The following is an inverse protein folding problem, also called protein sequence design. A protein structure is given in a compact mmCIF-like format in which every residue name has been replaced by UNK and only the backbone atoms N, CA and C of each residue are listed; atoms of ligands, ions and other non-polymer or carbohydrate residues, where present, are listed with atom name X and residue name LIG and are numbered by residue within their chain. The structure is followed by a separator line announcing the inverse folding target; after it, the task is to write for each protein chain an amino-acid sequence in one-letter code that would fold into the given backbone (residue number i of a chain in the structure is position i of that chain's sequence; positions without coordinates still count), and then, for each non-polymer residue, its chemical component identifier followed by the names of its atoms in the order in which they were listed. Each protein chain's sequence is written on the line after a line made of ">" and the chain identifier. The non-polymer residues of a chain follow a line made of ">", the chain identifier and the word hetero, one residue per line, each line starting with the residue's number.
data_IF_651408632766
#
_entry.id   IF_651408632766
#
_cell.length_a   1.000
_cell.length_b   1.000
_cell.length_c   1.000
_cell.angle_alpha   90.00
_cell.angle_beta   90.00
_cell.angle_gamma   90.00
#
_symmetry.space_group_name_H-M   'P 1'
#
loop_
_entity.id
_entity.type
_entity.pdbx_description
1 polymer ?
#
# COMPACT_ATOMS: atom_id res chain seq x y z
N UNK A 1 2.03 -9.55 6.62
CA UNK A 1 1.86 -8.27 5.79
C UNK A 1 1.98 -7.20 6.13
N UNK A 2 2.22 -6.14 4.89
CA UNK A 2 2.92 -4.73 5.06
C UNK A 2 2.13 -3.90 4.38
N UNK A 3 1.91 -3.05 4.58
CA UNK A 3 1.07 -1.44 4.24
C UNK A 3 2.00 -0.80 4.04
N UNK A 4 2.40 -0.30 2.95
CA UNK A 4 3.42 0.98 1.80
C UNK A 4 2.15 2.31 1.99
N UNK A 5 2.45 3.04 3.03
CA UNK A 5 2.06 4.64 3.05
C UNK A 5 3.13 5.39 2.05
N UNK A 6 2.57 5.68 0.88
CA UNK A 6 3.74 6.78 -0.29
C UNK A 6 3.10 8.16 -0.36
N UNK A 7 4.00 9.39 0.27
CA UNK A 7 3.53 10.28 -1.31
C UNK A 7 3.85 9.82 -2.77
N UNK A 8 3.46 11.02 -3.44
CA UNK A 8 3.86 11.10 -4.80
C UNK A 8 4.74 12.20 -4.80
N UNK A 9 5.89 11.42 -5.39
CA UNK A 9 7.11 13.23 -5.23
C UNK A 9 7.68 12.82 -7.24
N UNK A 10 7.13 14.24 -7.61
CA UNK A 10 7.60 13.97 -9.18
C UNK A 10 7.17 12.90 -10.17
N UNK A 11 5.75 12.59 -9.95
CA UNK A 11 5.04 11.60 -10.30
C UNK A 11 5.88 10.41 -10.41
N UNK A 12 6.25 9.94 -9.44
CA UNK A 12 6.27 8.81 -8.74
C UNK A 12 6.35 8.68 -7.05
N UNK A 13 7.11 7.40 -6.55
CA UNK A 13 7.24 6.84 -5.32
C UNK A 13 8.87 7.66 -4.97
N UNK A 14 8.81 7.79 -3.09
CA UNK A 14 10.29 8.40 -3.07
C UNK A 14 11.23 7.32 -3.27
N UNK A 15 12.66 7.84 -4.03
CA UNK A 15 13.72 7.05 -3.94
C UNK A 15 14.23 6.26 -2.57
N UNK A 16 13.44 6.28 -1.31
CA UNK A 16 14.24 5.80 -0.05
C UNK A 16 13.18 4.31 0.19
N UNK A 17 11.71 4.52 -0.78
CA UNK A 17 11.09 3.12 -0.48
C UNK A 17 11.66 2.56 -1.83
N UNK A 18 12.39 3.01 -3.01
CA UNK A 18 12.63 2.07 -3.64
C UNK A 18 14.26 1.21 -3.24
N UNK A 19 15.04 2.14 -2.61
CA UNK A 19 16.03 1.64 -1.50
C UNK A 19 15.76 0.56 -0.71
N UNK A 20 14.87 0.92 -0.14
CA UNK A 20 14.17 -0.66 0.93
C UNK A 20 13.87 -1.81 0.95
N UNK A 21 13.04 -1.67 -0.96
CA UNK A 21 12.75 -2.85 -1.87
C UNK A 21 13.79 -3.53 -2.00
N UNK A 22 15.09 -2.93 -2.93
CA UNK A 22 16.07 -2.92 -2.96
C UNK A 22 16.98 -4.16 -2.45
N UNK A 23 17.07 -3.43 -1.30
CA UNK A 23 17.92 -3.74 -0.32
C UNK A 23 17.45 -5.38 0.05
N UNK A 24 15.75 -5.89 0.40
CA UNK A 24 15.25 -6.86 1.25
C UNK A 24 14.77 -7.29 -0.06
N UNK A 25 15.39 -7.89 -1.55
CA UNK A 25 14.88 -8.49 -2.69
C UNK A 25 14.19 -9.34 -2.19
N UNK A 26 14.62 -10.31 -1.77
CA UNK A 26 13.97 -11.78 -1.34
C UNK A 26 12.79 -12.18 -0.45
N UNK A 27 12.35 -10.90 0.63
CA UNK A 27 11.84 -11.02 1.56
C UNK A 27 10.84 -10.68 1.20
N UNK A 28 10.25 -9.82 -0.18
CA UNK A 28 8.82 -9.46 -0.72
C UNK A 28 8.16 -10.69 -1.69
N UNK A 29 8.75 -11.97 -1.99
CA UNK A 29 8.19 -13.03 -2.68
C UNK A 29 6.75 -13.51 -1.66
N UNK A 30 5.60 -14.02 -2.51
CA UNK A 30 4.73 -14.13 -1.41
C UNK A 30 4.00 -13.10 -0.19
N UNK A 31 4.55 -12.07 0.06
CA UNK A 31 4.35 -11.36 0.42
C UNK A 31 3.24 -10.18 0.45
N UNK A 32 2.02 -10.93 1.38
CA UNK A 32 0.88 -10.04 0.76
C UNK A 32 1.15 -8.35 1.49
N UNK A 33 0.48 -7.69 0.34
CA UNK A 33 0.76 -6.06 0.36
C UNK A 33 -0.08 -5.32 -0.10
N UNK A 34 -0.18 -4.05 0.76
CA UNK A 34 -0.98 -3.23 0.51
C UNK A 34 -0.74 -1.47 0.26
N UNK A 35 -0.76 -0.79 -0.55
CA UNK A 35 -0.24 0.39 -1.47
C UNK A 35 -1.21 1.33 -0.85
N UNK A 36 -1.21 2.36 0.09
CA UNK A 36 -1.84 3.32 0.32
C UNK A 36 -1.11 4.87 0.05
N UNK A 37 -1.48 5.51 -1.30
CA UNK A 37 -0.63 6.61 -2.10
C UNK A 37 -1.87 8.23 -1.09
N UNK A 38 -1.01 9.07 -0.90
CA UNK A 38 -1.79 10.46 -0.09
C UNK A 38 -0.62 11.60 -0.79
N UNK A 39 -1.80 12.80 -1.07
CA UNK A 39 -1.02 13.94 -1.69
C UNK A 39 -2.44 14.72 -2.23
N UNK A 40 -2.39 16.03 -3.15
CA UNK A 40 -2.96 16.69 -3.04
C UNK A 40 -4.05 15.90 -4.27
N UNK A 41 -3.50 15.11 -4.75
CA UNK A 41 -3.84 14.84 -6.00
C UNK A 41 -3.94 12.65 -6.24
N UNK A 42 -3.62 12.73 -4.98
CA UNK A 42 -4.10 10.71 -4.33
C UNK A 42 -3.11 10.05 -4.74
N UNK A 43 -1.86 10.24 -5.21
CA UNK A 43 -0.47 9.52 -5.60
C UNK A 43 -0.53 8.21 -6.38
N UNK A 44 -1.55 8.44 -7.76
CA UNK A 44 -1.96 7.77 -8.75
C UNK A 44 -0.97 7.00 -9.32
N UNK A 45 0.28 7.74 -9.90
CA UNK A 45 1.47 7.40 -10.29
C UNK A 45 2.31 6.40 -9.44
N UNK A 46 2.73 6.87 -8.19
CA UNK A 46 3.55 6.35 -7.47
C UNK A 46 2.43 5.11 -7.14
N UNK A 47 1.41 4.98 -6.58
CA UNK A 47 1.05 3.68 -6.85
C UNK A 47 1.25 2.36 -7.64
N UNK A 48 1.19 3.31 -8.89
CA UNK A 48 1.06 2.42 -10.08
C UNK A 48 2.79 2.18 -10.56
N UNK A 49 3.66 3.30 -10.46
CA UNK A 49 5.04 2.78 -10.50
C UNK A 49 5.47 1.34 -9.03
N UNK A 50 5.06 1.76 -7.98
CA UNK A 50 5.18 0.63 -6.51
C UNK A 50 4.57 -0.71 -6.82
N UNK A 51 3.63 -0.63 -7.00
CA UNK A 51 2.63 -1.53 -7.52
C UNK A 51 3.34 -2.71 -8.75
N UNK A 52 3.98 -1.52 -9.57
CA UNK A 52 4.28 -2.74 -10.74
C UNK A 52 5.78 -2.75 -10.34
N UNK A 53 6.57 -2.42 -9.23
CA UNK A 53 7.97 -3.02 -8.49
C UNK A 53 7.55 -4.14 -7.80
N UNK A 54 6.54 -3.93 -7.33
CA UNK A 54 6.00 -5.05 -5.78
C UNK A 54 6.02 -6.24 -6.47
N UNK A 55 4.85 -6.18 -7.49
CA UNK A 55 4.50 -7.26 -8.78
C UNK A 55 5.62 -7.86 -9.37
N UNK A 56 6.73 -7.14 -9.77
CA UNK A 56 7.63 -7.66 -10.51
C UNK A 56 8.85 -8.94 -9.27
N UNK A 57 8.76 -8.44 -8.30
CA UNK A 57 9.70 -9.17 -7.15
C UNK A 57 8.33 -10.10 -6.45
N UNK A 58 7.03 -10.41 -7.24
CA UNK A 58 6.30 -11.50 -6.74
C UNK A 58 5.57 -11.42 -5.74
N UNK A 59 5.39 -10.07 -5.05
CA UNK A 59 4.96 -9.68 -4.04
C UNK A 59 2.96 -10.42 -4.41
N UNK A 60 2.51 -10.23 -3.47
CA UNK A 60 0.27 -10.56 -3.39
C UNK A 60 0.24 -9.42 -2.86
N UNK A 61 0.21 -8.55 -4.06
CA UNK A 61 -0.46 -6.91 -3.86
C UNK A 61 -1.85 -6.99 -4.12
N UNK A 62 -2.44 -6.91 -2.59
CA UNK A 62 -3.92 -7.02 -2.60
C UNK A 62 -4.65 -5.86 -2.96
N UNK A 63 -4.09 -4.44 -3.34
CA UNK A 63 -4.52 -3.73 -4.00
C UNK A 63 -4.07 -2.16 -3.58
N UNK A 64 -4.40 -1.03 -4.10
CA UNK A 64 -4.33 -0.08 -4.19
C UNK A 64 -4.86 1.35 -3.80
N UNK A 65 -4.98 2.02 -2.49
CA UNK A 65 -5.61 3.40 -2.72
C UNK A 65 -5.32 4.54 -2.59
N UNK A 66 -5.29 5.72 -3.10
CA UNK A 66 -4.75 6.99 -3.48
C UNK A 66 -5.73 8.08 -2.07
N UNK A 67 -5.47 8.76 -1.63
CA UNK A 67 -5.82 9.57 -0.37
C UNK A 67 -5.99 11.06 -0.83
N UNK A 68 -6.66 11.80 -0.69
CA UNK A 68 -6.53 13.75 -1.18
C UNK A 68 -6.95 14.31 -0.17
N UNK A 69 -6.11 15.55 0.32
CA UNK A 69 -5.76 16.31 1.44
C UNK A 69 -6.95 17.15 0.89
N UNK A 70 -7.63 18.09 1.97
CA UNK A 70 -9.21 18.21 1.71
C UNK A 70 -10.03 17.68 1.45
N UNK A 71 -10.18 15.90 0.69
CA UNK A 71 -11.12 15.34 0.39
C UNK A 71 -11.20 14.15 1.48
N UNK A 72 -10.39 13.17 1.30
CA UNK A 72 -9.93 12.21 2.32
C UNK A 72 -9.11 12.39 3.50
N UNK A 73 -8.39 13.33 3.55
CA UNK A 73 -7.27 13.76 4.49
C UNK A 73 -7.41 15.28 4.74
N UNK A 74 -7.65 15.31 6.41
CA UNK A 74 -7.39 16.86 6.89
C UNK A 74 -6.03 17.35 6.19
N UNK A 75 -5.54 18.36 6.82
CA UNK A 75 -4.08 18.77 6.00
C UNK A 75 -3.00 18.34 7.23
N UNK A 76 -3.29 18.16 8.55
CA UNK A 76 -2.78 17.36 9.78
C UNK A 76 -2.50 16.04 8.93
N UNK A 77 -2.95 15.52 8.51
CA UNK A 77 -3.02 13.77 8.01
C UNK A 77 -4.21 13.14 8.55
N UNK A 78 -4.81 13.59 9.16
CA UNK A 78 -5.72 13.08 9.78
C UNK A 78 -7.06 12.58 8.91
N UNK A 79 -7.82 11.52 8.92
CA UNK A 79 -8.56 10.46 8.36
C UNK A 79 -9.84 10.53 9.20
N UNK A 80 -10.76 10.97 8.78
CA UNK A 80 -12.62 11.16 9.18
C UNK A 80 -12.87 9.60 8.67
N UNK A 81 -13.43 8.88 9.98
CA UNK A 81 -13.67 7.11 9.56
C UNK A 81 -15.02 7.62 8.66
N UNK A 82 -15.90 8.49 8.66
CA UNK A 82 -16.89 8.78 8.15
C UNK A 82 -16.99 8.55 6.37
N UNK A 83 -15.77 9.28 6.00
CA UNK A 83 -15.32 9.79 4.63
C UNK A 83 -15.38 8.37 3.69
N UNK A 84 -15.94 8.39 2.77
CA UNK A 84 -15.75 6.85 1.98
C UNK A 84 -14.61 6.45 1.50
N UNK A 85 -13.95 6.94 1.08
CA UNK A 85 -12.00 6.07 1.00
C UNK A 85 -11.59 5.74 2.58
N UNK A 86 -12.18 5.67 3.48
CA UNK A 86 -11.90 5.01 5.00
C UNK A 86 -12.86 3.89 4.76
N UNK A 87 -13.72 3.50 4.03
CA UNK A 87 -14.15 1.88 3.64
C UNK A 87 -13.02 1.25 2.93
N UNK A 88 -12.71 1.89 1.72
CA UNK A 88 -11.74 1.18 1.01
C UNK A 88 -10.37 1.03 1.84
N UNK A 89 -10.03 1.41 2.61
CA UNK A 89 -8.63 1.42 3.25
C UNK A 89 -9.24 0.24 4.35
N UNK A 90 -10.29 0.39 5.00
CA UNK A 90 -10.99 -1.09 5.81
C UNK A 90 -10.47 -2.04 4.94
N UNK A 91 -11.43 -1.76 3.96
CA UNK A 91 -11.47 -3.05 2.94
C UNK A 91 -9.73 -4.12 2.52
N UNK A 92 -9.15 -2.82 2.00
CA UNK A 92 -7.35 -3.41 2.10
C UNK A 92 -6.83 -3.86 2.95
N UNK A 93 -7.21 -3.36 4.45
CA UNK A 93 -6.61 -3.75 5.78
C UNK A 93 -7.26 -5.27 6.01
N UNK A 94 -8.95 -5.66 5.63
CA UNK A 94 -9.42 -6.81 5.88
C UNK A 94 -9.22 -8.23 5.17
N UNK A 95 -8.69 -7.60 3.48
CA UNK A 95 -7.78 -8.50 2.51
C UNK A 95 -6.18 -8.45 3.39
N UNK A 96 -5.81 -8.01 3.54
CA UNK A 96 -4.78 -7.81 4.24
C UNK A 96 -4.53 -9.02 5.37
N UNK A 97 -5.71 -8.73 6.43
CA UNK A 97 -5.45 -9.91 7.25
C UNK A 97 -5.97 -11.22 6.94
N UNK A 98 -7.30 -11.23 6.06
CA UNK A 98 -6.95 -12.77 5.24
C UNK A 98 -6.22 -13.64 4.64
N UNK A 99 -5.10 -12.80 3.99
CA UNK A 99 -4.04 -13.32 3.45
C UNK A 99 -2.96 -13.64 4.03
N UNK A 100 -3.16 -13.13 5.72
CA UNK A 100 -1.87 -13.67 7.20
C UNK A 100 -2.30 -14.54 7.21
N UNK A 101 -3.47 -14.87 7.78
CA UNK A 101 -4.38 -15.54 8.08
C UNK A 101 -4.19 -17.27 7.12
N UNK A 102 -4.55 -16.96 6.04
CA UNK A 102 -3.81 -18.30 4.51
C UNK A 102 -2.58 -19.02 5.06
N UNK A 103 -1.57 -17.51 4.96
CA UNK A 103 -0.16 -18.18 5.13
C UNK A 103 -0.42 -19.29 6.76
N UNK A 104 -0.51 -18.46 7.52
CA UNK A 104 -0.22 -19.48 8.44
C UNK A 104 -0.77 -20.89 8.20
N UNK A 105 -2.32 -21.31 7.82
CA UNK A 105 -2.69 -22.25 7.90
C UNK A 105 -1.81 -23.36 6.84
N UNK A 106 -1.01 -22.39 5.63
CA UNK A 106 -0.14 -23.20 5.06
C UNK A 106 1.26 -23.67 5.70
N UNK A 107 1.63 -22.62 6.43
CA UNK A 107 3.30 -23.27 7.38
C UNK A 107 2.82 -24.08 8.43
N UNK A 108 1.42 -24.33 8.99
CA UNK A 108 0.95 -25.12 10.31
C UNK A 108 0.73 -27.04 9.95
N UNK A 109 1.06 -27.35 8.64
CA UNK A 109 0.76 -28.52 8.08
C UNK A 109 1.86 -29.29 7.66
#
# INVERSE_FOLDING_TARGET
>A
AIVIVTPQYNRSFPATIKNAIDYLYAEWQDKPVAVVGYGFGGAGDAQADLTKVLTHLRADVVGSTGLTFGADLAVDGTMDANVGKAGVVRELLDQLHGKVLDLDAVTAG
#
